data_IF_783673817183
#
_entry.id   IF_783673817183
#
_cell.length_a   1.000
_cell.length_b   1.000
_cell.length_c   1.000
_cell.angle_alpha   90.00
_cell.angle_beta   90.00
_cell.angle_gamma   90.00
#
_symmetry.space_group_name_H-M   'P 1'
#
loop_
_entity.id
_entity.type
_entity.pdbx_description
1 polymer ?
#
# COMPACT_ATOMS: atom_id res chain seq x y z
N UNK A 1 -11.98 -26.56 -11.70
CA UNK A 1 -13.04 -25.67 -11.15
C UNK A 1 -12.36 -25.54 -9.77
N UNK A 2 -12.41 -25.61 -8.85
CA UNK A 2 -12.00 -25.46 -7.70
C UNK A 2 -10.36 -24.40 -7.66
N UNK A 3 -9.78 -25.20 -7.92
CA UNK A 3 -8.21 -24.54 -8.03
C UNK A 3 -8.03 -22.98 -8.82
N UNK A 4 -8.89 -23.02 -9.94
CA UNK A 4 -9.69 -21.65 -11.27
C UNK A 4 -10.16 -21.07 -10.46
N UNK A 5 -11.29 -20.91 -9.33
CA UNK A 5 -11.40 -20.15 -8.58
C UNK A 5 -10.69 -19.38 -7.58
N UNK A 6 -10.05 -21.05 -6.53
CA UNK A 6 -9.41 -20.34 -5.80
C UNK A 6 -8.25 -19.07 -5.80
N UNK A 7 -7.53 -19.27 -7.96
CA UNK A 7 -6.69 -18.58 -7.95
C UNK A 7 -7.35 -17.04 -8.42
N UNK A 8 -7.98 -17.01 -8.85
CA UNK A 8 -9.26 -16.02 -8.95
C UNK A 8 -9.09 -14.92 -7.41
N UNK A 9 -9.71 -15.83 -6.39
CA UNK A 9 -10.24 -15.29 -5.18
C UNK A 9 -8.72 -14.84 -4.79
N UNK A 10 -7.90 -15.26 -5.08
CA UNK A 10 -6.52 -14.92 -4.04
C UNK A 10 -5.96 -13.84 -4.83
N UNK A 11 -5.85 -13.85 -6.43
CA UNK A 11 -5.29 -12.55 -7.07
C UNK A 11 -6.28 -11.50 -6.59
N UNK A 12 -7.68 -11.39 -6.57
CA UNK A 12 -8.60 -10.06 -5.96
C UNK A 12 -8.41 -9.68 -4.32
N UNK A 13 -8.24 -10.80 -3.41
CA UNK A 13 -7.75 -10.47 -2.57
C UNK A 13 -6.51 -9.45 -2.27
N UNK A 14 -5.32 -10.07 -2.94
CA UNK A 14 -4.03 -9.96 -2.97
C UNK A 14 -4.31 -8.20 -3.39
N UNK A 15 -4.90 -7.75 -4.68
CA UNK A 15 -5.09 -6.54 -5.75
C UNK A 15 -5.98 -5.93 -4.47
N UNK A 16 -6.59 -6.24 -3.83
CA UNK A 16 -7.88 -5.45 -2.84
C UNK A 16 -6.81 -5.09 -1.90
N UNK A 17 -6.02 -5.78 -1.19
CA UNK A 17 -5.33 -5.45 0.25
C UNK A 17 -4.27 -4.33 -0.34
N UNK A 18 -3.42 -4.99 -1.27
CA UNK A 18 -2.48 -4.14 -2.31
C UNK A 18 -2.81 -2.38 -2.04
N UNK A 19 -4.49 -2.23 -2.70
CA UNK A 19 -5.08 -0.89 -3.38
C UNK A 19 -5.40 -0.31 -1.68
N UNK A 20 -5.87 -1.18 -0.70
CA UNK A 20 -5.96 -0.34 0.65
C UNK A 20 -4.57 -0.31 1.38
N UNK A 21 -3.43 -1.15 1.08
CA UNK A 21 -2.86 -0.42 1.87
C UNK A 21 -1.99 1.08 1.46
N UNK A 22 -1.88 0.79 0.21
CA UNK A 22 -1.64 2.03 -0.66
C UNK A 22 -2.37 3.34 0.02
N UNK A 23 -4.23 3.40 0.19
CA UNK A 23 -4.78 4.13 0.47
C UNK A 23 -4.60 4.68 1.50
N UNK A 24 -3.81 4.51 2.36
CA UNK A 24 -3.19 4.68 3.22
C UNK A 24 -1.97 5.83 3.67
N UNK A 25 -1.25 5.35 2.80
CA UNK A 25 -0.01 6.26 2.71
C UNK A 25 -0.55 7.69 1.84
N UNK A 26 -1.65 7.28 0.75
CA UNK A 26 -1.98 8.25 0.32
C UNK A 26 -2.24 9.77 0.93
N UNK A 27 -3.18 9.52 2.18
CA UNK A 27 -3.89 10.24 3.20
C UNK A 27 -3.08 11.44 3.66
N UNK A 28 -1.60 11.05 3.76
CA UNK A 28 -0.69 12.05 4.81
C UNK A 28 0.66 12.69 3.32
N UNK A 29 0.71 11.89 2.33
CA UNK A 29 1.70 11.59 1.47
C UNK A 29 1.20 12.66 0.30
N UNK A 30 1.95 13.69 0.06
CA UNK A 30 1.46 14.61 -1.09
C UNK A 30 1.85 13.98 -2.54
N UNK A 31 1.52 14.75 -3.18
CA UNK A 31 1.61 13.88 -4.92
C UNK A 31 2.86 14.33 -4.64
N UNK A 32 3.81 15.49 -4.66
CA UNK A 32 5.58 15.58 -4.12
C UNK A 32 6.18 16.36 -3.38
N UNK A 33 7.29 15.62 -3.00
CA UNK A 33 7.81 16.15 -1.41
C UNK A 33 9.46 16.30 -2.01
N UNK A 34 9.59 17.91 -1.57
CA UNK A 34 10.93 18.00 -1.11
C UNK A 34 11.36 18.04 -0.22
N UNK A 35 12.33 17.09 0.07
CA UNK A 35 13.03 16.30 1.32
C UNK A 35 14.81 17.01 1.30
N UNK A 36 15.38 17.74 2.93
CA UNK A 36 16.71 18.10 2.46
C UNK A 36 17.68 17.00 1.76
N UNK A 37 18.89 17.84 0.78
CA UNK A 37 19.46 16.96 0.23
C UNK A 37 20.60 16.18 1.24
N UNK A 38 20.97 17.20 2.86
CA UNK A 38 22.02 16.83 3.30
C UNK A 38 21.40 17.22 4.55
N UNK A 39 21.42 16.63 5.60
CA UNK A 39 21.34 17.02 7.31
C UNK A 39 20.15 17.08 7.24
N UNK A 40 19.16 17.36 8.42
CA UNK A 40 17.36 17.47 8.87
C UNK A 40 16.46 18.48 8.02
N UNK A 41 17.52 19.48 7.61
CA UNK A 41 16.55 20.90 7.73
C UNK A 41 17.16 21.62 6.29
N UNK A 42 16.84 22.40 5.84
CA UNK A 42 17.03 23.64 4.69
C UNK A 42 16.58 24.80 4.98
N UNK A 43 16.76 25.68 4.11
CA UNK A 43 15.82 27.41 4.50
C UNK A 43 15.06 27.45 3.18
N UNK A 44 14.24 28.26 3.29
CA UNK A 44 13.23 28.37 1.86
C UNK A 44 13.51 30.08 1.80
N UNK A 45 13.56 30.87 0.37
CA UNK A 45 13.59 32.13 0.94
C UNK A 45 12.37 32.86 0.18
N UNK A 46 11.67 33.94 0.89
CA UNK A 46 10.76 34.02 -0.14
C UNK A 46 10.05 34.31 -1.34
N UNK A 47 11.67 34.75 -2.06
CA UNK A 47 11.52 34.83 -3.51
C UNK A 47 11.68 33.40 -4.07
N UNK A 48 12.21 31.64 -3.47
CA UNK A 48 11.52 30.74 -3.94
C UNK A 48 10.09 30.05 -3.10
N UNK A 49 9.47 30.60 -2.33
CA UNK A 49 8.46 30.47 -2.41
C UNK A 49 7.58 31.17 -3.30
N UNK A 50 7.81 32.36 -3.89
CA UNK A 50 7.17 33.22 -4.71
C UNK A 50 7.07 32.44 -6.11
N UNK A 51 8.11 32.34 -6.20
CA UNK A 51 9.08 30.96 -7.47
C UNK A 51 7.92 30.07 -7.68
N UNK A 52 7.97 28.78 -6.57
CA UNK A 52 7.35 28.01 -6.30
C UNK A 52 5.60 28.32 -7.06
N UNK A 53 4.99 29.39 -5.75
CA UNK A 53 3.74 29.53 -6.19
C UNK A 53 3.72 30.10 -7.63
N UNK A 54 4.37 30.34 -8.92
CA UNK A 54 4.29 30.65 -10.01
C UNK A 54 4.32 29.08 -10.67
N UNK A 55 4.67 28.10 -10.42
CA UNK A 55 5.22 27.01 -10.83
C UNK A 55 3.75 26.61 -11.77
N UNK A 56 3.56 26.30 -13.26
CA UNK A 56 2.77 25.43 -13.91
C UNK A 56 2.43 24.11 -13.51
N UNK A 57 1.18 23.87 -13.32
CA UNK A 57 0.58 22.30 -12.72
C UNK A 57 0.59 22.28 -11.21
N UNK A 58 1.48 23.29 -10.54
CA UNK A 58 1.06 23.13 -8.83
C UNK A 58 -0.22 23.87 -8.27
N UNK A 59 -0.79 22.62 -7.72
CA UNK A 59 -2.04 23.50 -7.41
C UNK A 59 -1.61 24.04 -5.67
N UNK A 60 -1.17 23.72 -4.77
CA UNK A 60 -0.86 24.20 -4.09
C UNK A 60 0.61 23.78 -2.93
N UNK A 61 1.33 24.21 -1.85
CA UNK A 61 2.14 23.64 -1.23
C UNK A 61 2.36 24.09 -0.45
N UNK A 62 2.68 23.39 1.02
CA UNK A 62 3.02 23.29 2.27
C UNK A 62 4.73 23.29 2.75
N UNK A 63 4.62 24.22 3.86
CA UNK A 63 5.67 23.59 4.68
C UNK A 63 5.67 23.05 5.41
N UNK A 64 6.80 22.04 6.21
CA UNK A 64 6.68 21.02 7.29
C UNK A 64 7.97 21.31 7.89
N UNK A 65 7.94 20.91 9.41
CA UNK A 65 9.20 21.15 10.37
C UNK A 65 8.83 19.87 10.92
N UNK A 66 9.69 18.49 11.29
CA UNK A 66 9.27 17.44 11.52
C UNK A 66 11.03 17.19 12.78
N UNK A 67 10.63 16.90 14.00
CA UNK A 67 11.56 16.50 15.05
C UNK A 67 10.80 15.64 15.94
N UNK A 68 11.89 14.65 16.28
CA UNK A 68 11.44 13.57 16.97
C UNK A 68 11.50 13.74 18.60
N UNK A 69 10.06 13.88 19.16
CA UNK A 69 10.05 13.86 20.14
C UNK A 69 10.14 13.15 21.58
N UNK A 70 9.79 13.63 22.86
CA UNK A 70 9.52 12.78 24.04
C UNK A 70 8.10 13.12 24.32
N UNK A 71 7.09 12.44 23.89
CA UNK A 71 5.42 13.04 24.77
C UNK A 71 5.40 12.42 26.16
N UNK A 72 4.90 13.13 26.76
CA UNK A 72 4.80 13.04 28.19
C UNK A 72 3.12 13.93 28.68
N UNK A 73 2.76 12.66 29.37
CA UNK A 73 1.21 13.15 29.95
C UNK A 73 1.13 12.42 31.33
N UNK A 74 1.48 13.49 32.43
CA UNK A 74 1.01 12.83 34.03
C UNK A 74 3.03 11.65 34.07
N UNK A 75 2.45 10.60 34.51
CA UNK A 75 3.40 9.44 34.40
C UNK A 75 3.19 8.98 33.28
N UNK A 76 2.87 9.34 32.41
CA UNK A 76 2.60 8.39 30.76
C UNK A 76 3.74 9.15 30.13
N UNK A 77 3.96 8.19 28.86
CA UNK A 77 5.16 8.61 28.13
C UNK A 77 5.26 7.95 27.31
N UNK A 78 5.62 8.31 25.97
CA UNK A 78 5.86 8.02 24.71
C UNK A 78 6.62 8.64 23.49
N UNK A 79 7.23 8.06 22.52
CA UNK A 79 8.58 8.06 21.82
C UNK A 79 7.46 8.81 20.38
N UNK A 80 7.55 9.75 20.16
CA UNK A 80 6.83 9.82 18.37
C UNK A 80 7.88 11.36 17.78
N UNK A 81 7.01 11.95 17.11
CA UNK A 81 7.65 13.12 16.40
C UNK A 81 6.58 13.83 16.36
N UNK A 82 6.91 15.65 16.13
CA UNK A 82 6.31 16.18 16.55
C UNK A 82 6.21 17.44 15.09
N UNK A 83 5.26 17.48 14.62
CA UNK A 83 5.15 17.75 12.74
C UNK A 83 4.77 19.07 13.05
N UNK A 84 5.36 20.53 12.56
CA UNK A 84 4.40 21.29 12.95
C UNK A 84 4.66 21.60 11.08
N UNK A 85 3.26 21.99 11.13
CA UNK A 85 2.67 22.79 9.38
C UNK A 85 1.97 23.34 9.49
N UNK A 86 1.73 24.28 8.48
CA UNK A 86 1.56 26.11 7.95
C UNK A 86 -0.26 25.48 7.46
N UNK A 87 -0.97 26.35 7.72
CA UNK A 87 -2.16 26.96 7.05
C UNK A 87 -2.39 26.07 5.78
N UNK A 88 -1.81 25.97 4.77
CA UNK A 88 -2.08 25.11 3.91
C UNK A 88 -1.35 23.44 4.07
N UNK A 89 -1.31 22.82 4.88
CA UNK A 89 -1.17 21.78 5.18
C UNK A 89 -2.56 20.68 4.56
N UNK A 90 -3.62 21.13 4.97
CA UNK A 90 -4.84 20.35 4.79
C UNK A 90 -5.78 20.21 3.43
N UNK A 91 -4.96 21.61 2.58
CA UNK A 91 -5.38 21.74 1.62
C UNK A 91 -4.26 20.67 0.22
N UNK A 92 -3.02 20.92 0.90
CA UNK A 92 -2.02 19.67 -0.24
C UNK A 92 -2.34 18.23 0.43
N UNK A 93 -2.87 17.69 1.77
CA UNK A 93 -2.92 16.51 2.08
C UNK A 93 -4.31 16.34 2.27
N UNK A 94 -4.44 15.25 2.44
CA UNK A 94 -6.06 14.17 2.82
C UNK A 94 -6.37 14.08 4.66
N UNK A 95 -5.53 15.40 4.95
CA UNK A 95 -5.54 15.28 6.53
C UNK A 95 -7.11 14.81 7.20
N UNK A 96 -7.80 15.76 7.08
CA UNK A 96 -8.60 16.62 7.47
C UNK A 96 -9.81 14.75 7.24
N UNK A 97 -9.47 13.82 6.24
CA UNK A 97 -10.69 13.14 6.13
C UNK A 97 -10.34 11.79 7.48
N UNK A 98 -9.23 12.25 8.24
CA UNK A 98 -8.49 11.36 9.20
C UNK A 98 -9.28 11.50 10.76
N UNK A 99 -10.19 12.80 10.51
CA UNK A 99 -9.96 13.38 11.93
C UNK A 99 -11.22 12.63 12.57
N UNK A 100 -11.11 12.00 13.39
CA UNK A 100 -12.23 11.06 14.52
C UNK A 100 -12.85 11.92 15.26
N UNK A 101 -12.51 13.06 16.06
CA UNK A 101 -12.75 13.61 16.69
C UNK A 101 -12.20 15.08 17.19
N UNK A 102 -12.68 15.76 17.73
CA UNK A 102 -12.17 17.48 17.95
C UNK A 102 -12.24 18.02 16.06
N UNK A 103 -10.90 19.00 16.11
CA UNK A 103 -10.95 19.60 15.14
C UNK A 103 -9.65 20.22 14.81
N UNK A 104 -8.88 20.09 13.51
CA UNK A 104 -7.78 21.26 13.76
C UNK A 104 -7.99 22.92 14.29
N UNK A 105 -7.32 22.46 15.66
CA UNK A 105 -7.68 24.03 16.54
C UNK A 105 -7.00 25.17 15.79
N UNK A 106 -7.82 26.57 15.90
CA UNK A 106 -7.24 27.84 15.20
C UNK A 106 -6.13 28.26 16.35
N UNK A 107 -6.15 27.71 17.80
CA UNK A 107 -5.41 28.28 18.73
C UNK A 107 -3.47 27.98 18.38
N UNK A 108 -2.78 28.70 18.61
CA UNK A 108 -1.56 28.46 18.23
C UNK A 108 -1.17 26.88 19.07
N UNK A 109 -1.24 27.11 20.31
CA UNK A 109 -0.78 25.85 21.28
C UNK A 109 -1.74 24.85 21.13
N UNK A 110 -2.20 24.54 20.13
CA UNK A 110 -3.34 23.28 19.64
C UNK A 110 -2.68 22.45 19.06
N UNK A 111 -2.86 21.04 18.80
CA UNK A 111 -2.29 19.97 18.65
C UNK A 111 -3.21 18.82 18.29
N UNK A 112 -2.73 18.00 17.02
CA UNK A 112 -3.63 17.46 16.56
C UNK A 112 -2.82 16.09 16.58
N UNK A 113 -3.45 15.04 17.90
CA UNK A 113 -2.05 13.59 18.19
C UNK A 113 -2.86 12.26 17.35
N UNK A 114 -2.40 11.31 17.15
CA UNK A 114 -2.89 9.95 16.48
C UNK A 114 -3.89 9.22 18.08
N UNK A 115 -4.90 8.64 17.17
CA UNK A 115 -5.44 8.04 18.18
C UNK A 115 -4.67 7.00 19.07
N UNK A 116 -3.89 6.38 18.50
CA UNK A 116 -2.36 5.55 19.24
C UNK A 116 -1.64 6.34 20.71
N UNK A 117 -1.07 7.42 20.20
CA UNK A 117 -0.82 8.50 21.33
C UNK A 117 -2.17 8.64 22.15
N UNK A 118 -3.38 9.04 21.70
CA UNK A 118 -4.35 9.59 22.19
C UNK A 118 -4.60 8.87 23.56
N UNK A 119 -4.73 7.21 23.07
CA UNK A 119 -4.87 5.78 23.91
C UNK A 119 -4.10 5.52 24.78
N UNK A 120 -2.16 5.90 24.75
CA UNK A 120 -1.23 5.57 24.95
C UNK A 120 -1.11 6.60 26.34
N UNK A 121 -1.47 7.52 26.14
CA UNK A 121 -1.33 8.57 27.29
C UNK A 121 -2.12 9.04 27.94
N UNK A 122 -3.37 9.18 27.42
CA UNK A 122 -4.51 9.11 27.72
C UNK A 122 -4.96 10.59 28.31
N UNK A 123 -4.83 11.26 27.66
CA UNK A 123 -5.03 12.81 27.73
C UNK A 123 -6.21 13.24 26.99
N UNK A 124 -6.79 13.93 28.10
CA UNK A 124 -7.92 14.58 28.03
C UNK A 124 -8.20 15.60 26.88
N UNK A 125 -9.22 15.40 25.66
CA UNK A 125 -9.85 16.72 24.65
C UNK A 125 -10.23 18.13 25.53
N UNK A 126 -9.57 18.52 26.48
CA UNK A 126 -10.11 20.23 27.35
C UNK A 126 -8.79 20.86 26.97
N UNK A 127 -9.45 21.88 26.66
CA UNK A 127 -8.83 23.71 26.37
C UNK A 127 -7.75 23.29 28.19
N UNK A 128 -7.99 22.46 28.71
CA UNK A 128 -7.35 23.18 29.98
C UNK A 128 -6.41 21.96 30.42
N UNK A 129 -6.33 21.25 29.96
CA UNK A 129 -4.92 20.52 30.23
C UNK A 129 -4.39 19.77 28.98
N UNK A 130 -2.61 20.25 29.23
CA UNK A 130 -2.02 20.40 28.04
C UNK A 130 -0.91 18.83 27.98
N UNK A 131 -0.71 18.15 27.12
CA UNK A 131 0.50 17.71 27.38
C UNK A 131 1.91 18.01 27.25
N UNK A 132 2.88 17.39 27.50
CA UNK A 132 4.67 18.19 27.23
C UNK A 132 4.85 17.17 26.20
N UNK A 133 5.57 17.78 25.36
CA UNK A 133 6.51 17.55 24.12
C UNK A 133 7.79 18.16 24.48
N UNK A 134 8.62 17.12 24.71
CA UNK A 134 10.22 17.38 24.91
C UNK A 134 10.98 17.32 23.83
N UNK A 135 11.94 18.17 23.50
CA UNK A 135 13.05 17.89 22.47
C UNK A 135 14.49 18.02 22.53
N UNK A 136 15.30 16.89 22.56
CA UNK A 136 16.68 16.92 22.96
C UNK A 136 17.46 17.99 22.50
N UNK A 137 17.66 18.91 23.02
CA UNK A 137 19.03 19.76 22.66
C UNK A 137 19.96 19.20 21.58
N UNK A 138 20.54 19.69 20.59
CA UNK A 138 21.60 18.96 20.11
C UNK A 138 22.72 19.22 20.73
N UNK A 139 23.80 18.81 20.99
CA UNK A 139 25.10 19.07 20.99
C UNK A 139 25.59 19.30 22.86
N UNK A 140 24.52 18.77 23.52
CA UNK A 140 24.61 19.43 24.89
C UNK A 140 24.85 18.03 25.12
N UNK A 141 25.82 17.41 25.31
CA UNK A 141 26.16 15.49 25.93
C UNK A 141 27.13 15.73 27.03
N UNK A 142 26.72 15.82 28.32
CA UNK A 142 27.72 14.75 29.01
C UNK A 142 26.99 15.77 30.52
N UNK A 143 26.54 15.26 31.29
CA UNK A 143 25.79 15.19 32.57
C UNK A 143 26.83 15.51 33.48
N UNK A 144 28.22 15.61 33.22
CA UNK A 144 29.33 15.61 34.24
C UNK A 144 30.34 16.94 34.13
N UNK A 145 29.73 17.99 33.36
CA UNK A 145 30.35 19.34 33.68
C UNK A 145 29.44 20.55 33.74
N UNK A 146 28.53 20.35 34.15
CA UNK A 146 27.31 21.38 34.24
C UNK A 146 26.89 21.72 35.62
N UNK A 147 27.64 22.37 36.68
CA UNK A 147 27.12 23.12 37.81
C UNK A 147 26.02 24.28 37.15
N UNK A 148 25.05 24.42 37.76
CA UNK A 148 24.08 24.96 37.37
C UNK A 148 23.56 25.31 36.03
N UNK A 149 22.45 24.44 35.68
CA UNK A 149 21.73 23.79 35.14
C UNK A 149 20.64 24.26 33.85
N UNK A 150 20.80 24.70 32.50
CA UNK A 150 19.66 24.57 31.39
C UNK A 150 19.63 23.15 31.04
N UNK A 151 18.40 22.95 31.39
CA UNK A 151 17.29 21.65 30.90
C UNK A 151 18.34 21.12 29.89
N UNK A 152 18.28 19.80 29.63
CA UNK A 152 18.66 19.38 28.34
C UNK A 152 17.84 19.28 27.20
N UNK A 153 16.75 19.46 27.37
CA UNK A 153 15.69 19.15 26.18
C UNK A 153 15.30 21.15 26.23
N UNK A 154 14.32 21.39 25.01
CA UNK A 154 13.23 22.30 25.15
C UNK A 154 12.19 21.64 25.05
N UNK A 155 10.93 22.29 25.81
CA UNK A 155 9.62 21.90 25.99
C UNK A 155 8.51 22.53 25.63
N UNK A 156 7.54 22.30 25.00
CA UNK A 156 6.67 22.79 24.48
C UNK A 156 5.30 21.63 25.49
N UNK A 157 4.31 23.29 26.11
CA UNK A 157 3.20 22.68 26.52
C UNK A 157 1.82 22.98 25.25
N UNK A 158 1.27 21.85 24.80
CA UNK A 158 0.07 21.11 23.56
C UNK A 158 -1.12 20.80 24.16
N UNK A 159 -1.92 21.56 23.81
CA UNK A 159 -3.59 21.26 23.98
C UNK A 159 -4.02 20.48 22.92
N UNK A 160 -4.27 19.03 23.51
CA UNK A 160 -5.18 18.42 22.57
C UNK A 160 -6.33 18.96 22.03
N UNK A 161 -6.14 19.37 20.88
CA UNK A 161 -7.82 19.89 20.29
C UNK A 161 -8.53 19.00 19.21
N UNK A 162 -7.73 17.77 18.31
CA UNK A 162 -8.08 16.84 17.24
C UNK A 162 -7.71 15.43 17.86
N UNK A 163 -7.97 14.37 16.83
CA UNK A 163 -7.50 13.24 17.47
C UNK A 163 -7.72 12.79 16.09
N UNK A 164 -7.12 11.81 15.05
CA UNK A 164 -6.96 11.30 13.86
C UNK A 164 -6.60 10.23 14.02
N UNK A 165 -7.25 9.28 13.03
CA UNK A 165 -7.26 7.84 13.03
C UNK A 165 -6.62 7.36 11.44
N UNK A 166 -5.51 6.67 10.84
CA UNK A 166 -5.17 6.46 9.79
C UNK A 166 -4.62 5.03 9.76
N UNK A 167 -3.95 4.50 10.88
CA UNK A 167 -3.26 3.47 10.80
C UNK A 167 -2.56 2.86 11.90
N UNK A 168 -2.19 2.15 12.46
CA UNK A 168 -1.24 1.69 13.73
C UNK A 168 0.05 2.41 14.16
N UNK A 169 0.62 2.15 12.64
CA UNK A 169 2.01 2.68 12.83
C UNK A 169 2.59 3.96 13.00
N UNK A 170 1.27 4.93 12.01
CA UNK A 170 0.97 6.51 12.17
C UNK A 170 0.50 6.83 12.76
N UNK A 171 -0.63 6.45 13.43
CA UNK A 171 -1.16 6.79 14.82
C UNK A 171 -0.48 7.02 16.14
N UNK A 172 0.51 6.25 16.32
CA UNK A 172 1.31 6.04 17.07
C UNK A 172 2.63 6.86 17.17
N UNK A 173 2.40 7.57 15.70
CA UNK A 173 3.84 8.50 15.35
C UNK A 173 3.69 10.25 15.60
N UNK A 174 2.70 10.38 15.02
CA UNK A 174 2.81 11.81 15.07
C UNK A 174 1.47 12.33 15.24
N UNK A 175 2.46 14.03 16.15
CA UNK A 175 2.13 15.23 16.52
C UNK A 175 1.97 16.28 15.77
N UNK A 176 0.66 17.13 15.30
CA UNK A 176 0.69 17.96 14.60
C UNK A 176 0.41 19.08 15.42
N UNK A 177 1.08 20.03 15.07
CA UNK A 177 0.71 21.38 15.75
C UNK A 177 1.75 22.95 14.56
N UNK A 178 1.30 23.77 15.00
CA UNK A 178 1.43 25.29 13.92
C UNK A 178 2.93 24.94 13.69
N UNK A 179 3.49 24.90 12.29
CA UNK A 179 4.92 25.23 12.07
C UNK A 179 5.12 26.40 12.79
N UNK A 180 5.23 27.30 12.89
CA UNK A 180 6.03 28.38 14.18
C UNK A 180 6.58 28.29 15.49
N UNK A 181 5.36 27.64 15.95
CA UNK A 181 5.18 26.78 17.40
C UNK A 181 6.72 26.04 17.37
N UNK A 182 6.39 24.93 16.17
CA UNK A 182 7.37 23.56 15.99
C UNK A 182 8.97 24.85 15.91
N UNK A 183 8.78 25.39 15.36
CA UNK A 183 10.32 26.20 14.67
C UNK A 183 10.90 27.17 16.26
N UNK A 184 10.24 27.15 16.84
CA UNK A 184 10.56 28.16 18.22
C UNK A 184 11.27 26.89 19.09
N UNK A 185 10.39 25.99 19.20
CA UNK A 185 10.88 25.06 19.97
C UNK A 185 11.74 24.22 19.64
N UNK A 186 12.19 23.96 18.53
CA UNK A 186 13.73 24.16 17.71
C UNK A 186 14.24 24.91 17.50
N UNK A 187 14.02 26.33 18.22
CA UNK A 187 15.12 26.99 17.68
C UNK A 187 15.51 27.41 16.24
N UNK A 188 14.62 27.15 15.52
CA UNK A 188 14.84 27.54 14.10
C UNK A 188 14.21 28.57 13.47
N UNK A 189 14.93 29.50 12.51
CA UNK A 189 14.53 30.19 11.99
C UNK A 189 13.17 30.12 11.05
N UNK A 190 12.20 31.10 10.89
CA UNK A 190 11.11 30.94 10.14
C UNK A 190 11.16 30.13 8.65
N UNK A 191 12.56 30.70 8.01
CA UNK A 191 12.94 29.85 7.03
C UNK A 191 13.37 28.73 6.65
N UNK A 192 13.49 27.96 8.10
CA UNK A 192 13.79 26.45 8.09
C UNK A 192 13.23 25.51 8.21
N UNK A 193 12.53 24.53 7.30
CA UNK A 193 11.73 23.68 7.15
C UNK A 193 12.78 22.05 7.37
N UNK A 194 11.80 20.88 7.24
CA UNK A 194 12.17 19.65 7.04
C UNK A 194 11.91 19.13 5.88
N UNK A 195 10.50 19.93 5.74
CA UNK A 195 10.01 19.60 3.81
C UNK A 195 8.97 20.30 3.40
N UNK A 196 8.83 20.42 2.35
CA UNK A 196 7.73 20.72 1.43
C UNK A 196 6.87 19.99 0.62
N UNK A 197 5.79 20.07 0.82
CA UNK A 197 4.87 19.08 0.13
C UNK A 197 3.81 20.04 -0.74
N UNK A 198 3.78 18.79 -1.39
CA UNK A 198 3.15 19.71 -3.23
C UNK A 198 1.98 19.01 -3.22
N UNK A 199 1.15 19.68 -3.84
CA UNK A 199 -0.61 19.08 -4.40
C UNK A 199 -0.22 19.53 -5.94
N UNK A 200 -0.49 18.49 -6.88
CA UNK A 200 -0.58 18.73 -8.24
C UNK A 200 -1.67 18.70 -8.72
N UNK A 201 -2.23 19.23 -9.78
CA UNK A 201 -3.46 19.69 -10.67
C UNK A 201 -3.63 18.34 -11.14
N UNK A 202 -5.15 17.83 -11.48
CA UNK A 202 -5.22 17.03 -12.41
C UNK A 202 -4.78 16.28 -13.42
N UNK A 203 -4.30 17.63 -14.12
CA UNK A 203 -3.98 17.24 -15.25
C UNK A 203 -2.57 17.39 -15.45
N UNK A 204 -1.73 17.52 -14.49
CA UNK A 204 -0.13 18.19 -14.49
C UNK A 204 0.68 17.09 -14.48
N UNK A 205 1.79 17.06 -15.38
CA UNK A 205 3.05 16.04 -15.37
C UNK A 205 3.55 15.95 -13.95
N UNK A 206 4.16 15.16 -13.45
CA UNK A 206 4.50 15.00 -12.55
C UNK A 206 6.04 15.39 -12.36
N UNK A 207 6.60 14.59 -13.44
CA UNK A 207 7.78 14.77 -14.11
C UNK A 207 8.22 16.17 -14.13
N UNK A 208 7.53 16.74 -15.24
CA UNK A 208 7.70 18.59 -15.51
C UNK A 208 7.58 19.14 -14.48
N UNK A 209 6.56 19.32 -13.26
CA UNK A 209 6.50 19.81 -12.10
C UNK A 209 7.75 19.82 -11.28
N UNK A 210 7.60 18.17 -10.94
CA UNK A 210 9.34 18.13 -10.68
C UNK A 210 10.71 18.70 -10.63
N UNK A 211 10.75 18.60 -12.26
CA UNK A 211 11.67 19.36 -12.67
C UNK A 211 11.52 20.98 -12.46
N UNK A 212 10.59 21.67 -12.62
CA UNK A 212 10.27 23.01 -12.25
C UNK A 212 10.79 23.49 -11.11
N UNK A 213 10.09 22.53 -9.70
CA UNK A 213 10.77 22.48 -8.58
C UNK A 213 11.82 22.40 -8.11
N UNK A 214 12.67 21.74 -8.65
CA UNK A 214 13.98 21.13 -8.67
C UNK A 214 14.89 22.44 -8.89
N UNK A 215 14.34 23.25 -10.25
CA UNK A 215 15.15 24.23 -10.53
C UNK A 215 15.25 25.82 -9.69
N UNK A 216 14.08 25.66 -9.19
CA UNK A 216 14.08 26.88 -8.13
C UNK A 216 14.57 26.23 -6.74
N UNK A 217 14.39 25.29 -6.06
CA UNK A 217 15.21 24.76 -5.04
C UNK A 217 16.64 24.13 -5.02
N UNK A 218 17.12 24.08 -6.47
CA UNK A 218 18.74 23.98 -6.51
C UNK A 218 19.07 22.08 -5.59
N UNK A 219 20.34 22.39 -5.26
CA UNK A 219 20.84 21.43 -4.48
C UNK A 219 20.85 21.27 -3.05
N UNK A 220 20.21 22.12 -2.70
CA UNK A 220 19.24 22.20 -1.03
C UNK A 220 18.36 21.05 -0.89
N UNK A 221 17.47 20.64 -1.81
CA UNK A 221 16.72 19.80 -1.32
C UNK A 221 16.37 18.86 -2.72
N UNK A 222 15.73 17.41 -2.54
CA UNK A 222 15.29 16.33 -3.49
C UNK A 222 14.07 16.59 -3.72
N UNK A 223 13.42 16.44 -4.97
CA UNK A 223 11.94 16.25 -4.55
C UNK A 223 11.69 14.65 -5.00
N UNK A 224 10.86 13.86 -4.00
CA UNK A 224 10.56 12.82 -4.49
C UNK A 224 8.86 12.79 -4.98
N UNK A 225 8.68 11.83 -5.50
CA UNK A 225 7.02 11.57 -6.08
C UNK A 225 6.93 10.35 -4.59
N UNK A 226 5.45 10.28 -5.05
CA UNK A 226 4.83 9.43 -3.54
C UNK A 226 5.47 8.21 -3.34
N UNK A 227 5.72 7.87 -4.48
CA UNK A 227 6.14 6.14 -4.67
C UNK A 227 7.86 6.37 -3.93
N UNK A 228 8.66 7.14 -4.14
CA UNK A 228 9.59 7.38 -3.39
C UNK A 228 10.10 7.91 -2.11
N UNK A 229 8.82 8.37 -1.85
CA UNK A 229 8.43 8.74 -0.23
C UNK A 229 8.12 7.44 0.31
N UNK A 230 7.54 6.36 -0.11
CA UNK A 230 7.20 5.21 0.81
C UNK A 230 8.11 3.92 -0.24
N UNK A 231 9.22 4.09 -0.40
CA UNK A 231 10.11 2.94 -0.81
C UNK A 231 10.05 1.79 -0.02
N UNK A 232 9.96 1.36 0.81
CA UNK A 232 10.00 0.67 2.23
C UNK A 232 8.25 -0.50 1.88
N UNK A 233 7.58 0.84 1.73
CA UNK A 233 6.27 -0.02 1.34
C UNK A 233 5.95 -0.61 0.10
N UNK A 234 6.47 0.05 -0.75
CA UNK A 234 6.49 -0.07 -2.49
C UNK A 234 7.63 -1.89 -2.46
N UNK A 235 8.88 -1.62 -1.85
CA UNK A 235 9.43 -2.84 -1.74
C UNK A 235 8.96 -4.13 -0.84
N UNK A 236 8.40 -3.59 -0.12
CA UNK A 236 7.62 -4.84 0.76
C UNK A 236 6.47 -5.39 -0.04
N UNK A 237 5.37 -4.28 -0.65
CA UNK A 237 4.75 -5.20 -1.66
C UNK A 237 5.00 -5.24 -2.80
N UNK A 238 6.17 -5.48 -3.59
CA UNK A 238 6.97 -6.17 -4.52
C UNK A 238 7.26 -7.30 -3.78
N UNK A 239 7.86 -7.91 -2.76
CA UNK A 239 8.34 -8.83 -2.14
C UNK A 239 7.24 -9.83 -2.07
N UNK A 240 6.17 -9.30 -1.14
CA UNK A 240 4.80 -10.03 -1.26
C UNK A 240 4.44 -10.50 -3.38
N UNK A 241 4.30 -9.33 -3.61
CA UNK A 241 3.88 -10.04 -5.05
C UNK A 241 4.53 -10.91 -5.79
N UNK A 242 6.16 -11.58 -5.15
CA UNK A 242 7.38 -12.33 -6.03
C UNK A 242 6.99 -13.51 -5.08
N UNK A 243 7.09 -13.38 -3.74
CA UNK A 243 5.96 -14.80 -3.24
C UNK A 243 4.85 -15.23 -3.83
N UNK A 244 3.79 -14.45 -3.37
CA UNK A 244 2.76 -14.75 -4.55
C UNK A 244 2.80 -15.58 -5.54
N UNK A 245 3.32 -14.71 -6.57
CA UNK A 245 4.06 -15.89 -7.90
C UNK A 245 4.57 -16.84 -7.73
N UNK A 246 5.27 -17.33 -6.91
CA UNK A 246 6.02 -18.32 -6.65
C UNK A 246 4.79 -19.43 -5.96
N UNK A 247 3.99 -18.90 -4.95
CA UNK A 247 2.92 -20.14 -4.27
C UNK A 247 1.98 -20.44 -5.61
N UNK A 248 1.65 -19.69 -6.54
CA UNK A 248 0.80 -19.60 -7.60
C UNK A 248 1.65 -20.54 -8.73
N UNK A 249 2.68 -20.33 -8.98
CA UNK A 249 3.30 -21.09 -10.02
C UNK A 249 3.40 -22.75 -9.13
N UNK A 250 3.43 -22.64 -7.65
CA UNK A 250 2.92 -24.20 -7.26
C UNK A 250 1.98 -24.78 -7.25
N UNK A 251 1.18 -23.89 -7.12
CA UNK A 251 -0.69 -24.37 -6.96
C UNK A 251 -0.75 -24.72 -9.02
N UNK A 252 -0.20 -24.16 -9.42
CA UNK A 252 -0.53 -23.99 -10.79
C UNK A 252 0.65 -25.68 -11.68
N UNK A 253 1.52 -26.23 -11.04
CA UNK A 253 2.35 -27.35 -11.12
C UNK A 253 1.14 -28.23 -10.81
N UNK A 254 1.10 -28.25 -9.50
CA UNK A 254 -0.12 -28.85 -9.19
C UNK A 254 -1.60 -29.18 -9.94
N UNK A 255 -2.02 -28.35 -10.03
CA UNK A 255 -3.04 -28.48 -11.09
C UNK A 255 -2.58 -28.86 -12.11
N UNK A 256 -1.95 -29.09 -13.15
CA UNK A 256 -0.98 -29.70 -13.95
C UNK A 256 -1.22 -31.04 -14.09
N UNK A 257 -0.66 -31.38 -13.18
CA UNK A 257 -0.78 -33.03 -12.48
C UNK A 257 -2.15 -33.88 -12.48
N UNK A 258 -2.78 -33.00 -11.88
CA UNK A 258 -3.91 -33.11 -11.30
C UNK A 258 -4.64 -33.33 -12.90
N UNK A 259 -4.88 -32.81 -13.58
CA UNK A 259 -5.88 -32.20 -14.91
C UNK A 259 -5.02 -33.68 -15.55
N UNK A 260 -3.67 -33.53 -15.86
CA UNK A 260 -3.03 -34.69 -16.57
C UNK A 260 -3.72 -36.34 -15.96
N UNK A 261 -3.63 -36.54 -15.02
CA UNK A 261 -4.11 -37.71 -14.33
C UNK A 261 -5.65 -38.10 -14.31
N UNK A 262 -6.79 -37.01 -14.62
CA UNK A 262 -7.41 -36.75 -14.98
C UNK A 262 -8.04 -37.42 -16.68
N UNK A 263 -7.27 -36.79 -17.28
CA UNK A 263 -7.28 -36.86 -18.86
C UNK A 263 -7.26 -38.61 -19.11
N UNK A 264 -5.62 -39.13 -18.33
CA UNK A 264 -5.06 -40.36 -18.52
C UNK A 264 -6.30 -40.88 -18.06
N UNK A 265 -7.01 -40.90 -17.04
CA UNK A 265 -7.88 -41.93 -16.08
C UNK A 265 -9.30 -42.09 -17.50
N UNK A 266 -9.72 -40.74 -17.98
CA UNK A 266 -10.50 -40.65 -18.50
C UNK A 266 -10.30 -41.39 -20.02
N UNK A 267 -9.02 -41.30 -20.87
CA UNK A 267 -8.46 -42.57 -21.37
C UNK A 267 -8.69 -44.27 -21.74
N UNK A 268 -8.66 -44.25 -20.35
CA UNK A 268 -8.19 -45.84 -19.80
C UNK A 268 -9.82 -46.09 -19.54
N UNK A 269 -10.70 -45.46 -19.09
CA UNK A 269 -12.19 -45.56 -18.94
C UNK A 269 -12.56 -45.63 -20.29
N UNK A 270 -12.39 -45.28 -21.36
CA UNK A 270 -12.74 -45.61 -22.78
C UNK A 270 -11.82 -45.96 -23.48
N UNK A 271 -10.80 -47.34 -23.18
CA UNK A 271 -10.12 -47.84 -23.89
C UNK A 271 -10.38 -48.85 -24.59
N UNK A 272 -12.30 -49.50 -24.77
CA UNK A 272 -12.59 -50.46 -25.57
C UNK A 272 -13.29 -49.49 -26.67
N UNK A 273 -13.44 -48.42 -26.46
CA UNK A 273 -14.14 -47.54 -27.56
C UNK A 273 -13.41 -47.05 -28.68
N UNK A 274 -12.13 -46.93 -27.79
CA UNK A 274 -11.05 -46.58 -28.64
C UNK A 274 -10.15 -47.49 -29.68
N UNK A 275 -10.09 -48.75 -28.78
CA UNK A 275 -9.64 -50.70 -29.97
C UNK A 275 -11.02 -50.63 -30.66
N UNK A 276 -12.34 -50.46 -30.44
CA UNK A 276 -13.17 -50.63 -31.64
C UNK A 276 -13.01 -49.62 -32.66
N UNK A 277 -12.67 -47.88 -32.56
CA UNK A 277 -12.36 -47.35 -33.47
C UNK A 277 -11.33 -47.49 -33.98
N UNK A 278 -10.55 -47.86 -33.52
CA UNK A 278 -9.10 -48.28 -34.25
C UNK A 278 -9.07 -49.95 -35.18
N UNK A 279 -9.90 -50.67 -34.71
CA UNK A 279 -10.04 -51.64 -35.29
C UNK A 279 -11.29 -51.37 -36.55
N UNK A 280 -11.88 -50.09 -36.71
CA UNK A 280 -12.71 -49.84 -38.01
C UNK A 280 -11.74 -48.37 -38.64
N UNK A 281 -10.32 -48.73 -38.32
CA UNK A 281 -8.98 -48.03 -39.73
C UNK A 281 -8.54 -46.29 -39.03
N UNK A 282 -9.46 -46.20 -37.70
CA UNK A 282 -9.04 -44.85 -37.10
C UNK A 282 -7.40 -44.82 -36.71
N UNK A 283 -6.65 -44.08 -37.33
CA UNK A 283 -4.75 -43.73 -36.71
C UNK A 283 -5.02 -43.31 -35.40
N UNK A 284 -3.83 -43.54 -34.93
CA UNK A 284 -3.30 -42.65 -33.82
C UNK A 284 -3.15 -41.69 -33.16
N UNK A 285 -2.95 -41.20 -34.69
CA UNK A 285 -3.05 -39.64 -34.70
C UNK A 285 -4.26 -39.13 -34.21
N UNK A 286 -5.29 -39.52 -34.97
CA UNK A 286 -6.74 -39.15 -35.06
C UNK A 286 -7.17 -39.41 -33.49
N UNK A 287 -6.91 -40.56 -33.12
CA UNK A 287 -7.27 -40.76 -31.83
C UNK A 287 -6.67 -39.96 -30.38
N UNK A 288 -5.35 -39.25 -30.57
CA UNK A 288 -5.00 -38.32 -29.54
C UNK A 288 -5.65 -36.97 -29.85
N UNK A 289 -5.77 -37.00 -31.09
CA UNK A 289 -6.78 -35.31 -31.60
C UNK A 289 -8.18 -35.33 -30.71
N UNK A 290 -8.57 -36.66 -30.61
CA UNK A 290 -10.13 -36.62 -29.81
C UNK A 290 -9.52 -36.39 -28.33
N UNK A 291 -8.54 -37.09 -27.71
CA UNK A 291 -8.89 -36.75 -26.41
C UNK A 291 -8.35 -35.70 -26.33
N UNK A 292 -6.90 -34.38 -27.01
CA UNK A 292 -6.55 -33.69 -27.04
C UNK A 292 -7.70 -32.58 -26.68
N UNK A 293 -8.69 -32.24 -27.88
CA UNK A 293 -9.94 -31.60 -27.58
C UNK A 293 -10.65 -31.96 -26.45
N UNK A 294 -10.76 -33.50 -26.53
CA UNK A 294 -11.65 -33.89 -25.05
C UNK A 294 -10.94 -32.81 -23.81
N UNK A 295 -10.10 -33.30 -23.57
CA UNK A 295 -9.41 -32.83 -22.33
C UNK A 295 -9.07 -30.96 -22.36
N UNK A 296 -9.20 -30.55 -23.47
CA UNK A 296 -8.92 -28.80 -23.73
C UNK A 296 -10.45 -28.48 -23.34
N UNK A 297 -11.17 -29.10 -24.11
CA UNK A 297 -13.15 -29.06 -23.35
C UNK A 297 -12.76 -29.10 -21.73
N UNK A 298 -12.75 -29.84 -21.60
CA UNK A 298 -13.06 -30.65 -19.55
C UNK A 298 -12.07 -29.46 -18.84
N UNK A 299 -11.60 -29.30 -19.56
CA UNK A 299 -10.26 -27.98 -18.69
C UNK A 299 -10.99 -26.48 -19.16
N UNK A 300 -11.28 -26.52 -20.42
CA UNK A 300 -11.42 -24.85 -20.38
C UNK A 300 -13.20 -24.69 -19.67
N UNK A 301 -13.96 -25.69 -19.67
CA UNK A 301 -15.64 -25.75 -19.33
C UNK A 301 -15.50 -25.65 -17.84
N UNK A 302 -14.29 -26.21 -17.22
CA UNK A 302 -14.34 -26.44 -15.29
C UNK A 302 -13.19 -25.28 -15.45
N UNK A 303 -12.57 -24.29 -16.03
CA UNK A 303 -11.81 -23.26 -15.53
C UNK A 303 -12.63 -22.04 -15.05
N UNK A 304 -13.56 -21.82 -16.63
CA UNK A 304 -14.85 -21.12 -16.53
C UNK A 304 -15.87 -20.97 -15.32
N UNK A 305 -16.04 -22.38 -15.26
CA UNK A 305 -17.33 -22.26 -14.06
C UNK A 305 -16.27 -22.26 -12.67
N UNK A 306 -15.43 -22.51 -12.48
CA UNK A 306 -14.65 -22.11 -11.50
C UNK A 306 -14.11 -20.62 -11.30
N UNK A 307 -14.01 -19.94 -12.44
CA UNK A 307 -13.84 -18.10 -12.60
C UNK A 307 -15.43 -17.83 -11.98
N UNK A 308 -16.18 -17.80 -12.65
CA UNK A 308 -17.67 -17.44 -12.39
C UNK A 308 -17.42 -17.56 -11.04
N UNK A 309 -17.93 -18.82 -10.37
CA UNK A 309 -18.06 -19.02 -8.97
C UNK A 309 -17.04 -17.96 -8.07
N UNK A 310 -16.05 -17.87 -8.29
CA UNK A 310 -14.77 -17.05 -7.65
C UNK A 310 -15.55 -15.44 -7.63
N UNK A 311 -15.86 -15.44 -9.26
CA UNK A 311 -16.46 -13.85 -9.43
C UNK A 311 -17.73 -13.96 -8.62
N UNK A 312 -18.66 -14.45 -8.56
CA UNK A 312 -19.55 -14.26 -7.32
C UNK A 312 -19.34 -14.60 -6.25
N UNK A 313 -18.30 -15.13 -5.67
CA UNK A 313 -17.44 -15.19 -4.17
C UNK A 313 -17.35 -13.30 -3.76
N UNK A 314 -16.43 -13.09 -4.91
CA UNK A 314 -15.19 -11.79 -4.78
C UNK A 314 -16.72 -10.72 -4.59
N UNK A 315 -17.80 -10.98 -5.65
CA UNK A 315 -18.79 -9.53 -5.60
C UNK A 315 -20.01 -9.99 -4.73
N UNK A 316 -19.62 -11.17 -4.14
CA UNK A 316 -20.78 -11.55 -2.81
C UNK A 316 -20.08 -10.33 -1.78
N UNK A 317 -18.57 -10.21 -2.18
CA UNK A 317 -17.82 -10.24 -0.84
C UNK A 317 -17.80 -8.40 -0.61
N UNK A 318 -17.55 -7.62 -2.04
CA UNK A 318 -17.66 -6.29 -2.24
C UNK A 318 -19.40 -5.82 -2.23
N UNK A 319 -20.49 -6.57 -2.38
CA UNK A 319 -21.23 -5.99 -2.01
C UNK A 319 -22.41 -6.02 -0.68
N UNK A 320 -21.45 -7.21 0.21
CA UNK A 320 -22.35 -7.45 1.47
C UNK A 320 -21.26 -7.38 2.54
N UNK A 321 -19.80 -7.19 2.35
CA UNK A 321 -18.16 -7.06 3.31
C UNK A 321 -18.63 -7.98 4.35
N UNK A 322 -19.13 -9.25 3.93
CA UNK A 322 -19.27 -10.65 5.01
C UNK A 322 -17.90 -11.19 5.56
N UNK A 323 -17.05 -11.11 4.91
CA UNK A 323 -15.68 -11.24 5.65
C UNK A 323 -15.01 -9.83 6.24
N UNK A 324 -14.74 -9.80 7.56
CA UNK A 324 -13.99 -8.64 8.03
C UNK A 324 -13.10 -8.83 8.39
N UNK A 325 -11.95 -7.72 8.79
CA UNK A 325 -10.78 -7.71 9.20
C UNK A 325 -11.02 -7.63 10.69
N UNK A 326 -11.91 -6.48 11.15
CA UNK A 326 -11.91 -5.79 12.58
C UNK A 326 -13.54 -5.46 12.04
N UNK A 327 -14.94 -5.46 13.61
CA UNK A 327 -15.82 -5.44 13.40
C UNK A 327 -16.13 -4.41 12.57
N UNK A 328 -15.62 -2.82 12.42
CA UNK A 328 -16.48 -2.11 11.24
C UNK A 328 -15.75 -2.22 9.73
N UNK A 329 -14.86 -2.71 9.83
CA UNK A 329 -13.68 -3.18 8.25
C UNK A 329 -13.45 -4.66 7.77
N UNK A 330 -14.39 -4.05 6.30
CA UNK A 330 -14.36 -5.31 5.77
C UNK A 330 -13.12 -6.06 5.11
N UNK A 331 -12.79 -6.77 4.41
CA UNK A 331 -11.61 -7.57 4.46
C UNK A 331 -12.01 -7.15 2.71
N UNK A 332 -10.89 -5.88 2.30
CA UNK A 332 -10.35 -5.65 1.03
C UNK A 332 -9.83 -6.69 0.01
N UNK A 333 -11.03 -6.28 -1.14
CA UNK A 333 -11.07 -7.43 -2.48
C UNK A 333 -11.26 -6.18 -3.46
N UNK A 334 -10.72 -6.90 -4.62
CA UNK A 334 -10.82 -6.29 -5.70
C UNK A 334 -11.46 -7.05 -7.08
N UNK A 335 -12.25 -6.38 -7.92
CA UNK A 335 -12.90 -7.20 -8.83
C UNK A 335 -12.03 -6.47 -9.82
N UNK A 336 -10.57 -7.26 -10.38
CA UNK A 336 -9.64 -6.92 -11.76
C UNK A 336 -10.06 -7.71 -12.76
N UNK A 337 -10.54 -6.55 -13.98
CA UNK A 337 -10.53 -7.54 -15.24
C UNK A 337 -9.57 -8.14 -15.59
N UNK A 338 -8.40 -7.38 -15.28
CA UNK A 338 -6.76 -8.08 -15.91
C UNK A 338 -6.54 -9.39 -15.20
N UNK A 339 -6.58 -9.35 -13.70
CA UNK A 339 -6.51 -10.65 -12.95
C UNK A 339 -7.73 -11.90 -13.63
N UNK A 340 -8.96 -11.48 -14.02
CA UNK A 340 -9.76 -12.45 -14.65
C UNK A 340 -8.73 -12.62 -16.12
N UNK A 341 -8.53 -12.01 -16.86
CA UNK A 341 -8.25 -12.31 -18.25
C UNK A 341 -6.90 -13.38 -17.84
N UNK A 342 -5.92 -12.94 -16.99
CA UNK A 342 -4.95 -13.62 -16.46
C UNK A 342 -5.00 -15.63 -16.09
N UNK A 343 -5.94 -14.95 -15.18
CA UNK A 343 -6.31 -17.18 -14.72
C UNK A 343 -7.53 -17.78 -16.03
N UNK A 344 -8.03 -17.20 -16.66
CA UNK A 344 -8.25 -17.48 -17.64
C UNK A 344 -7.64 -17.89 -18.93
N UNK A 345 -6.53 -17.54 -18.98
CA UNK A 345 -5.44 -17.19 -20.06
C UNK A 345 -4.75 -18.63 -19.63
N UNK A 346 -4.15 -18.44 -18.15
CA UNK A 346 -3.57 -19.68 -17.22
C UNK A 346 -4.42 -20.69 -17.71
N UNK A 347 -5.72 -20.76 -17.38
CA UNK A 347 -6.19 -22.32 -17.69
C UNK A 347 -6.73 -22.95 -18.90
N UNK A 348 -6.53 -22.38 -20.05
CA UNK A 348 -6.19 -22.17 -21.33
C UNK A 348 -4.88 -22.82 -21.59
N UNK A 349 -3.73 -21.88 -21.16
CA UNK A 349 -2.11 -22.22 -21.36
C UNK A 349 -2.22 -24.18 -20.64
N UNK A 350 -2.74 -23.85 -19.46
CA UNK A 350 -2.73 -25.32 -19.24
C UNK A 350 -3.53 -27.07 -19.07
N UNK A 351 -4.42 -26.22 -19.67
CA UNK A 351 -5.22 -26.83 -20.42
C UNK A 351 -4.58 -27.69 -21.61
N UNK A 352 -3.95 -26.70 -22.49
CA UNK A 352 -3.24 -26.92 -23.81
C UNK A 352 -2.22 -28.37 -23.46
N UNK A 353 -0.97 -27.55 -22.37
CA UNK A 353 -0.42 -28.62 -22.45
C UNK A 353 -0.64 -30.03 -21.83
N UNK A 354 -1.63 -29.71 -20.73
CA UNK A 354 -2.22 -31.13 -19.94
C UNK A 354 -2.68 -31.88 -20.77
N UNK A 355 -3.31 -31.79 -21.95
CA UNK A 355 -3.98 -32.25 -22.97
C UNK A 355 -3.00 -33.07 -23.91
N UNK A 356 -2.33 -32.06 -24.08
CA UNK A 356 -0.59 -32.77 -24.71
C UNK A 356 -0.31 -33.80 -24.63
N UNK A 357 0.13 -33.81 -23.08
CA UNK A 357 1.21 -34.71 -22.01
C UNK A 357 0.21 -35.98 -21.96
N UNK A 358 -1.04 -36.02 -22.00
CA UNK A 358 -2.01 -37.40 -21.71
C UNK A 358 -2.43 -37.64 -22.85
N UNK A 359 -2.46 -36.80 -23.88
CA UNK A 359 -3.51 -37.75 -25.47
C UNK A 359 -2.06 -38.44 -25.30
N UNK A 360 -0.20 -37.86 -25.50
CA UNK A 360 0.66 -38.15 -25.92
C UNK A 360 1.10 -39.46 -25.25
N UNK A 361 0.45 -40.25 -24.62
CA UNK A 361 0.26 -41.23 -23.85
C UNK A 361 -0.16 -42.91 -24.63
N UNK A 362 -1.06 -41.86 -25.51
CA UNK A 362 -1.85 -43.12 -26.38
C UNK A 362 -0.90 -43.36 -27.37
N UNK A 363 -0.15 -44.95 -27.37
CA UNK A 363 0.17 -45.81 -27.57
C UNK A 363 -0.71 -47.16 -28.19
N UNK A 364 0.47 -48.41 -29.60
CA UNK A 364 -0.46 -49.16 -29.60
C UNK A 364 -0.43 -49.73 -28.71
N UNK A 365 0.48 -50.25 -28.07
CA UNK A 365 0.55 -51.39 -27.08
C UNK A 365 -0.91 -50.83 -25.61
N UNK A 366 -1.42 -50.05 -25.94
CA UNK A 366 -2.44 -49.02 -24.87
C UNK A 366 -3.98 -49.77 -25.72
N UNK A 367 -3.55 -49.60 -27.04
CA UNK A 367 -5.26 -50.37 -27.59
C UNK A 367 -5.11 -51.38 -27.73
N UNK A 368 -3.96 -51.92 -28.25
CA UNK A 368 -4.03 -53.55 -28.56
C UNK A 368 -4.17 -54.81 -27.17
N UNK A 369 -3.82 -53.85 -26.25
CA UNK A 369 -4.08 -54.98 -24.64
C UNK A 369 -5.35 -55.04 -24.12
#
# INVERSE_FOLDING_TARGET
MIGSAALFIVLSAFAGLKTFSLSFSNTFDPDLKASPTTGKHFSISAEEESALAEIEGLANFSKELEERAYLTYKEKSTIGYIKGVDENYRAVTGVDSTLIFGNWGSDVNNGVIGIGIYNLLGVPMNNRTAMEVLVPKPGEGSFSQQGFNPKPYDDLSLVVSGVYAVEESLDKKYVFAHLPLVQELLQKDSTEVSGINFKLMDNASPDDVRNSINAVLGEKASVLTRREQNTSLYRMLNTENLATYLIFTLVLIIALFNVVGAIIMMILDKQQNSKTLFSLGTTIKELRRIYFIQGLLVTSFGGLIGVALGSLLIGSQLAFGWLKITPSLAYPVEFNVINLLIVVGTIVVLGVISSKIASSRITEKLISA
#
